data_IF_174222869347
#
_entry.id   IF_174222869347
#
_cell.length_a   1.000
_cell.length_b   1.000
_cell.length_c   1.000
_cell.angle_alpha   90.00
_cell.angle_beta   90.00
_cell.angle_gamma   90.00
#
_symmetry.space_group_name_H-M   'P 1'
#
loop_
_entity.id
_entity.type
_entity.pdbx_description
1 polymer ?
#
# COMPACT_ATOMS: atom_id res chain seq x y z
N UNK A 1 -18.15 13.49 -17.81
CA UNK A 1 -17.54 13.36 -16.60
C UNK A 1 -18.52 12.60 -16.33
N UNK A 2 -18.06 11.73 -14.87
CA UNK A 2 -18.21 10.67 -13.86
C UNK A 2 -18.39 11.24 -12.98
N UNK A 3 -19.23 11.30 -12.15
CA UNK A 3 -18.39 11.80 -10.52
C UNK A 3 -19.68 10.37 -9.55
N UNK A 4 -18.66 10.42 -8.17
CA UNK A 4 -19.34 9.38 -6.97
C UNK A 4 -18.73 9.82 -5.73
N UNK A 5 -19.87 10.34 -4.89
CA UNK A 5 -19.58 10.62 -3.57
C UNK A 5 -20.31 9.65 -2.78
N UNK A 6 -19.38 8.65 -1.88
CA UNK A 6 -19.76 7.81 -0.80
C UNK A 6 -19.53 8.41 0.50
N UNK A 7 -20.33 7.66 1.45
CA UNK A 7 -20.23 7.99 2.72
C UNK A 7 -20.47 6.57 3.54
N UNK A 8 -20.03 6.11 4.14
CA UNK A 8 -19.61 4.99 4.80
C UNK A 8 -19.35 4.70 6.48
N UNK A 9 -20.45 4.74 7.42
CA UNK A 9 -20.00 4.64 8.84
C UNK A 9 -20.37 3.31 9.32
N UNK A 10 -19.32 2.79 10.13
CA UNK A 10 -18.80 1.27 11.26
C UNK A 10 -18.67 1.79 12.01
N UNK A 11 -19.41 1.13 12.86
CA UNK A 11 -19.23 0.91 14.57
C UNK A 11 -18.99 -0.39 14.52
N UNK A 12 -18.23 -1.15 15.66
CA UNK A 12 -18.01 -2.49 16.01
C UNK A 12 -16.97 -2.65 17.36
N UNK A 13 -17.41 -3.68 17.70
CA UNK A 13 -16.69 -3.97 18.84
C UNK A 13 -15.52 -4.74 18.68
N UNK A 14 -14.38 -4.91 19.53
CA UNK A 14 -13.08 -5.47 18.94
C UNK A 14 -12.49 -6.14 20.53
N UNK A 15 -11.88 -7.33 20.50
CA UNK A 15 -11.95 -7.83 21.56
C UNK A 15 -10.49 -8.50 21.62
N UNK A 16 -9.75 -7.84 22.31
CA UNK A 16 -8.74 -7.95 22.76
C UNK A 16 -7.97 -8.27 23.80
N UNK A 17 -6.59 -9.14 23.87
CA UNK A 17 -5.65 -9.28 24.84
C UNK A 17 -6.75 -8.88 26.45
N UNK A 18 -8.07 -10.02 26.33
CA UNK A 18 -9.00 -10.19 27.63
C UNK A 18 -9.94 -8.60 27.61
N UNK A 19 -9.76 -7.09 26.72
CA UNK A 19 -11.24 -6.56 27.00
C UNK A 19 -11.16 -6.21 25.90
N UNK A 20 -12.53 -5.62 25.92
CA UNK A 20 -13.44 -5.25 24.42
C UNK A 20 -12.91 -3.87 24.11
N UNK A 21 -13.00 -3.44 22.78
CA UNK A 21 -12.90 -2.18 22.64
C UNK A 21 -13.89 -1.74 21.86
N UNK A 22 -14.54 -0.44 21.80
CA UNK A 22 -15.03 0.10 20.71
C UNK A 22 -14.61 0.98 19.76
N UNK A 23 -14.62 0.41 18.39
CA UNK A 23 -13.72 1.12 16.69
C UNK A 23 -14.71 1.72 16.37
N UNK A 24 -15.13 2.97 16.05
CA UNK A 24 -15.59 3.61 15.24
C UNK A 24 -15.01 4.19 14.27
N UNK A 25 -15.77 4.50 12.40
CA UNK A 25 -15.29 4.98 11.55
C UNK A 25 -16.30 5.74 10.83
N UNK A 26 -16.03 6.80 10.70
CA UNK A 26 -16.71 7.46 9.04
C UNK A 26 -16.05 7.98 8.39
N UNK A 27 -16.53 7.80 7.07
CA UNK A 27 -15.75 7.88 5.90
C UNK A 27 -16.31 8.66 4.70
N UNK A 28 -15.73 9.58 3.75
CA UNK A 28 -16.08 10.28 3.34
C UNK A 28 -15.23 10.07 1.56
N UNK A 29 -15.59 9.59 0.22
CA UNK A 29 -14.90 8.95 -0.44
C UNK A 29 -15.68 9.84 -1.79
N UNK A 30 -14.29 10.24 -2.37
CA UNK A 30 -14.97 10.68 -3.92
C UNK A 30 -14.09 10.01 -5.26
N UNK A 31 -14.98 9.40 -6.19
CA UNK A 31 -14.01 9.03 -7.41
C UNK A 31 -14.84 9.81 -8.54
N UNK A 32 -13.73 10.29 -9.22
CA UNK A 32 -13.85 10.96 -10.85
C UNK A 32 -13.61 10.40 -11.92
N UNK A 33 -13.97 10.39 -13.00
CA UNK A 33 -13.80 10.08 -14.50
C UNK A 33 -13.55 11.35 -15.20
N UNK A 34 -13.02 12.35 -14.66
CA UNK A 34 -12.83 13.55 -15.81
C UNK A 34 -12.84 13.25 -17.33
N UNK A 35 -11.85 12.37 -17.63
CA UNK A 35 -11.49 12.20 -18.96
C UNK A 35 -11.78 11.06 -19.51
N UNK A 36 -12.10 10.56 -20.32
CA UNK A 36 -11.69 8.93 -20.94
C UNK A 36 -10.13 8.56 -20.91
N UNK A 37 -9.91 7.64 -19.94
CA UNK A 37 -9.05 7.11 -19.68
C UNK A 37 -8.19 7.71 -18.19
N UNK A 38 -8.79 8.29 -17.49
CA UNK A 38 -8.71 8.83 -16.04
C UNK A 38 -9.41 8.59 -15.43
N UNK A 39 -9.02 7.89 -14.38
CA UNK A 39 -10.42 7.67 -12.76
C UNK A 39 -9.31 8.06 -11.60
N UNK A 40 -9.68 8.67 -11.10
CA UNK A 40 -9.27 9.36 -9.93
C UNK A 40 -10.01 9.38 -8.59
N UNK A 41 -9.57 8.95 -7.34
CA UNK A 41 -10.42 8.68 -6.38
C UNK A 41 -9.43 9.08 -4.75
N UNK A 42 -10.34 8.99 -3.94
CA UNK A 42 -9.68 9.56 -2.27
C UNK A 42 -10.89 9.55 -1.29
N UNK A 43 -10.54 9.11 -0.69
CA UNK A 43 -11.44 9.38 1.15
C UNK A 43 -10.90 9.89 1.74
N UNK A 44 -11.24 11.02 3.02
CA UNK A 44 -10.67 10.71 4.29
C UNK A 44 -11.68 10.13 5.11
N UNK A 45 -11.48 9.76 6.18
CA UNK A 45 -11.84 8.69 7.33
C UNK A 45 -11.25 9.64 8.86
N UNK A 46 -12.31 9.47 9.76
CA UNK A 46 -11.68 9.52 11.03
C UNK A 46 -12.26 8.38 11.92
N UNK A 47 -12.29 8.67 12.89
CA UNK A 47 -13.02 7.39 14.19
C UNK A 47 -11.82 7.17 15.07
N UNK A 48 -12.65 6.14 15.92
CA UNK A 48 -11.79 5.72 17.10
C UNK A 48 -11.10 3.75 16.52
N UNK A 49 -9.93 3.69 16.78
CA UNK A 49 -9.06 3.03 16.16
C UNK A 49 -8.48 2.57 17.74
N UNK A 50 -8.60 0.95 17.75
CA UNK A 50 -7.56 0.19 18.53
C UNK A 50 -5.43 0.34 18.21
N UNK A 51 -5.13 0.82 19.03
CA UNK A 51 -3.79 0.84 18.70
C UNK A 51 -2.96 -0.90 19.11
N UNK A 52 -3.07 -1.56 18.33
CA UNK A 52 -2.63 -3.15 18.98
C UNK A 52 -1.32 -3.22 19.58
N UNK A 53 -0.66 -2.23 19.56
CA UNK A 53 1.14 -2.48 20.27
C UNK A 53 1.02 -1.49 21.19
N UNK A 54 -0.12 -1.19 21.74
CA UNK A 54 -0.24 -0.17 22.80
C UNK A 54 -1.43 -1.02 23.77
N UNK A 55 -2.17 -1.86 22.82
CA UNK A 55 -3.72 -1.96 23.58
C UNK A 55 -4.66 -1.00 24.30
N UNK A 56 -4.18 -0.17 23.61
CA UNK A 56 -5.15 1.50 23.60
C UNK A 56 -5.95 2.09 22.57
N UNK A 57 -7.09 2.49 22.79
CA UNK A 57 -7.63 3.37 22.05
C UNK A 57 -7.23 4.50 21.22
N UNK A 58 -7.46 5.04 20.23
CA UNK A 58 -6.56 6.34 19.80
C UNK A 58 -8.21 6.96 19.02
N UNK A 59 -7.83 8.13 18.16
CA UNK A 59 -8.28 8.56 17.37
C UNK A 59 -7.57 8.60 16.36
N UNK A 60 -7.75 7.85 15.07
CA UNK A 60 -7.67 7.31 13.98
C UNK A 60 -7.82 8.68 13.00
N UNK A 61 -6.93 9.09 12.18
CA UNK A 61 -7.70 10.05 10.93
C UNK A 61 -6.66 9.61 9.67
N UNK A 62 -7.32 9.64 8.76
CA UNK A 62 -6.08 9.27 7.56
C UNK A 62 -7.09 9.52 6.51
N UNK A 63 -6.10 10.14 5.17
CA UNK A 63 -6.56 9.93 3.65
C UNK A 63 -5.99 9.21 2.83
N UNK A 64 -6.68 8.89 1.84
CA UNK A 64 -6.22 7.76 0.97
C UNK A 64 -6.64 8.57 -0.37
N UNK A 65 -5.61 8.59 -1.55
CA UNK A 65 -5.72 8.70 -2.56
C UNK A 65 -5.72 7.59 -3.96
N UNK A 66 -5.97 7.61 -4.42
CA UNK A 66 -5.45 6.71 -6.22
C UNK A 66 -6.21 7.32 -7.16
N UNK A 67 -5.10 6.47 -8.44
CA UNK A 67 -5.79 6.97 -9.45
C UNK A 67 -5.37 5.54 -10.46
N UNK A 68 -6.12 5.77 -11.97
CA UNK A 68 -5.93 4.90 -12.76
C UNK A 68 -5.73 5.66 -14.00
N UNK A 69 -4.65 5.44 -14.98
CA UNK A 69 -4.59 6.75 -16.00
C UNK A 69 -3.99 5.95 -17.04
N UNK A 70 -4.58 6.02 -17.98
CA UNK A 70 -4.18 5.17 -19.31
C UNK A 70 -4.06 6.42 -20.20
N UNK A 71 -2.87 6.28 -20.58
CA UNK A 71 -2.13 7.09 -21.45
C UNK A 71 -2.12 6.74 -23.01
N UNK A 72 -2.55 5.75 -23.00
CA UNK A 72 -3.14 5.00 -24.94
C UNK A 72 -1.56 4.83 -24.52
N UNK A 73 -1.70 4.11 -25.80
CA UNK A 73 -0.14 3.37 -26.75
C UNK A 73 -0.12 1.95 -25.49
N UNK A 74 -0.69 1.79 -24.91
CA UNK A 74 -0.44 0.15 -23.90
C UNK A 74 0.19 0.85 -22.68
N UNK A 75 -0.06 1.85 -22.34
CA UNK A 75 0.49 2.69 -20.94
C UNK A 75 -0.77 2.90 -20.33
N UNK A 76 -0.33 2.42 -18.81
CA UNK A 76 -1.44 2.14 -17.76
C UNK A 76 -0.28 2.48 -16.04
N UNK A 77 -1.17 3.39 -15.33
CA UNK A 77 -0.19 3.80 -14.47
C UNK A 77 -1.09 4.12 -13.48
N UNK A 78 -0.95 2.99 -12.04
CA UNK A 78 -1.74 3.26 -11.23
C UNK A 78 -0.86 3.71 -9.59
N UNK A 79 -1.44 5.05 -9.70
CA UNK A 79 -0.84 5.41 -8.16
C UNK A 79 -1.84 5.38 -6.94
N UNK A 80 -1.47 5.13 -5.96
CA UNK A 80 -2.02 5.06 -4.78
C UNK A 80 -1.29 5.79 -3.45
N UNK A 81 -1.28 6.26 -2.86
CA UNK A 81 -1.25 7.06 -1.56
C UNK A 81 -2.02 6.50 -0.45
N UNK A 82 -1.67 6.67 0.80
CA UNK A 82 -2.64 6.67 1.91
C UNK A 82 -1.46 7.38 3.47
N UNK A 83 -2.17 8.36 3.45
CA UNK A 83 -1.72 8.87 5.04
C UNK A 83 -2.23 8.58 6.24
N UNK A 84 -1.66 8.36 7.34
CA UNK A 84 -2.70 8.10 8.69
C UNK A 84 -1.82 8.67 9.72
N UNK A 85 -2.93 9.14 10.79
CA UNK A 85 -2.22 9.74 11.98
C UNK A 85 -2.95 9.44 13.16
N UNK A 86 -2.30 8.61 14.18
CA UNK A 86 -3.41 8.29 15.45
C UNK A 86 -2.63 9.30 16.26
N UNK A 87 -3.95 9.66 17.01
CA UNK A 87 -3.98 10.61 18.65
C UNK A 87 -4.08 9.66 19.61
N UNK A 88 -3.36 9.96 20.38
CA UNK A 88 -4.01 9.24 21.86
C UNK A 88 -3.73 10.09 23.10
N UNK A 89 -3.90 10.20 24.33
CA UNK A 89 -3.14 10.87 25.35
C UNK A 89 -3.07 12.48 25.18
N UNK A 90 -3.48 12.86 24.63
CA UNK A 90 -3.02 14.35 24.11
C UNK A 90 -1.90 14.09 23.28
N UNK A 91 -1.28 13.50 22.86
CA UNK A 91 -0.24 13.44 21.45
C UNK A 91 -0.28 13.05 20.57
N UNK A 92 0.60 12.90 19.50
CA UNK A 92 0.27 12.32 17.87
C UNK A 92 1.34 10.70 18.81
N UNK A 93 0.43 9.22 18.80
CA UNK A 93 1.04 8.46 18.91
C UNK A 93 1.67 7.96 17.57
N UNK A 94 1.23 7.71 16.49
CA UNK A 94 2.03 7.63 15.04
C UNK A 94 1.64 8.45 13.84
N UNK A 95 2.35 8.85 12.91
CA UNK A 95 2.21 9.38 11.62
C UNK A 95 2.88 8.23 10.66
N UNK A 96 1.89 7.65 9.70
CA UNK A 96 2.18 6.97 8.42
C UNK A 96 1.70 7.01 7.18
N UNK A 97 2.99 7.13 6.46
CA UNK A 97 2.42 6.84 5.02
C UNK A 97 3.23 5.79 3.82
N UNK A 98 2.11 5.55 3.32
CA UNK A 98 2.24 4.23 2.37
C UNK A 98 2.26 4.70 1.28
N UNK A 99 2.67 4.19 0.00
CA UNK A 99 2.27 4.26 -1.25
C UNK A 99 2.74 3.24 -2.26
N UNK A 100 2.42 3.14 -2.98
CA UNK A 100 1.89 2.02 -3.92
C UNK A 100 2.36 2.42 -5.63
N UNK A 101 2.70 2.30 -6.75
CA UNK A 101 2.57 3.08 -7.77
C UNK A 101 3.41 1.59 -8.89
N UNK A 102 2.21 1.37 -9.67
CA UNK A 102 2.11 0.48 -10.62
C UNK A 102 2.18 0.93 -12.07
N UNK A 103 3.01 0.94 -12.96
CA UNK A 103 3.08 1.06 -14.65
C UNK A 103 3.15 0.13 -15.00
N UNK A 104 1.99 -0.04 -16.22
CA UNK A 104 2.31 -1.54 -17.08
C UNK A 104 2.27 -0.54 -18.52
N UNK A 105 2.82 -0.98 -19.05
CA UNK A 105 3.36 -1.00 -20.41
C UNK A 105 3.24 -2.35 -21.51
N UNK A 106 2.02 -2.13 -22.49
CA UNK A 106 1.78 -3.50 -23.11
C UNK A 106 2.33 -2.88 -24.78
N UNK A 107 3.58 -3.74 -24.45
CA UNK A 107 4.41 -2.83 -25.91
C UNK A 107 3.66 -4.08 -27.22
N UNK A 108 3.01 -5.00 -27.43
CA UNK A 108 2.86 -5.29 -28.24
C UNK A 108 1.82 -6.84 -26.97
N UNK A 109 0.93 -7.52 -28.03
CA UNK A 109 -0.14 -8.60 -27.80
C UNK A 109 0.43 -9.74 -26.86
N UNK A 110 2.01 -9.79 -27.05
CA UNK A 110 2.52 -10.88 -26.26
C UNK A 110 3.27 -10.37 -25.31
N UNK A 111 3.69 -9.09 -25.14
CA UNK A 111 4.78 -8.64 -24.53
C UNK A 111 4.53 -7.28 -23.96
N UNK A 112 4.68 -7.81 -22.23
CA UNK A 112 4.39 -6.79 -21.05
C UNK A 112 5.32 -6.14 -20.58
N UNK A 113 5.55 -4.91 -20.07
CA UNK A 113 6.63 -4.64 -18.86
C UNK A 113 5.85 -4.06 -17.79
N UNK A 114 6.47 -4.98 -16.46
CA UNK A 114 5.40 -3.75 -15.45
C UNK A 114 6.69 -3.39 -14.49
N UNK A 115 6.12 -1.93 -13.62
CA UNK A 115 7.37 -1.66 -12.75
C UNK A 115 6.33 -1.32 -11.67
N UNK A 116 6.60 -1.88 -10.46
CA UNK A 116 5.88 -1.65 -9.05
C UNK A 116 7.17 -0.93 -8.56
N UNK A 117 6.39 0.51 -8.39
CA UNK A 117 7.48 0.97 -6.90
C UNK A 117 6.31 0.63 -5.31
N UNK A 118 6.70 0.68 -4.21
CA UNK A 118 6.01 0.51 -3.11
C UNK A 118 7.17 1.41 -2.04
N UNK A 119 6.42 2.39 -1.05
CA UNK A 119 7.05 2.63 0.19
C UNK A 119 6.24 2.85 1.02
N UNK A 120 6.94 2.66 2.58
CA UNK A 120 6.08 3.30 3.55
C UNK A 120 7.42 4.08 4.57
N UNK A 121 6.45 4.86 5.45
CA UNK A 121 7.59 5.60 6.40
C UNK A 121 6.46 5.96 7.14
N UNK A 122 7.18 5.19 8.73
CA UNK A 122 6.28 5.17 9.95
C UNK A 122 6.73 6.17 10.75
N UNK A 123 6.26 7.26 11.56
CA UNK A 123 7.02 7.61 12.82
C UNK A 123 5.99 7.80 13.92
N UNK A 124 6.29 6.90 15.00
CA UNK A 124 6.07 7.49 16.34
C UNK A 124 6.31 8.35 17.69
N UNK A 125 5.48 8.63 18.28
CA UNK A 125 6.26 9.27 19.40
C UNK A 125 6.58 8.21 20.94
N UNK A 126 7.52 7.91 21.17
CA UNK A 126 7.91 6.31 21.91
C UNK A 126 7.22 6.62 23.63
N UNK A 127 7.51 8.17 23.81
CA UNK A 127 6.41 8.73 25.31
C UNK A 127 5.33 8.07 25.14
N UNK A 128 4.51 7.65 24.24
CA UNK A 128 3.37 7.30 24.23
C UNK A 128 2.61 5.81 24.35
N UNK A 129 3.95 5.17 24.14
CA UNK A 129 4.52 3.34 24.33
C UNK A 129 5.15 3.20 25.53
N UNK A 130 5.11 1.82 25.83
CA UNK A 130 5.80 0.89 26.63
C UNK A 130 7.62 1.06 26.04
N UNK A 131 7.87 1.23 27.43
CA UNK A 131 9.68 0.79 26.76
C UNK A 131 9.68 -0.20 26.29
N UNK A 132 10.31 -0.08 24.66
CA UNK A 132 11.19 -1.29 24.14
C UNK A 132 9.92 -1.90 23.14
N UNK A 133 8.80 -1.66 23.29
CA UNK A 133 7.33 -2.17 22.65
C UNK A 133 7.20 -2.24 21.26
N UNK A 134 7.99 -1.00 20.91
CA UNK A 134 7.79 -0.06 19.66
C UNK A 134 9.34 0.74 18.84
N UNK A 135 9.59 0.59 17.47
CA UNK A 135 10.10 1.49 17.08
C UNK A 135 10.42 2.75 17.17
N UNK A 136 11.22 3.59 17.05
CA UNK A 136 10.83 4.74 16.58
C UNK A 136 9.90 5.51 15.40
N UNK A 137 10.70 4.74 14.45
CA UNK A 137 9.79 4.65 12.87
C UNK A 137 10.90 3.54 12.30
N UNK A 138 10.63 3.77 10.87
CA UNK A 138 11.45 3.11 9.73
C UNK A 138 10.64 3.31 8.36
N UNK A 139 11.67 3.18 7.41
CA UNK A 139 11.32 3.61 6.02
C UNK A 139 11.41 2.17 5.04
N UNK A 140 10.23 1.59 4.63
CA UNK A 140 10.87 1.11 3.83
C UNK A 140 10.34 1.20 1.98
N UNK A 141 11.50 1.04 1.21
CA UNK A 141 10.87 0.71 -0.23
C UNK A 141 11.28 0.03 -0.53
N UNK A 142 10.48 -0.44 -1.65
CA UNK A 142 10.49 -1.83 -2.66
C UNK A 142 10.31 -1.52 -3.90
N UNK A 143 10.92 -2.34 -5.10
CA UNK A 143 11.05 -1.72 -6.00
C UNK A 143 10.63 -3.33 -7.02
N UNK A 144 10.15 -3.20 -8.42
CA UNK A 144 9.72 -4.70 -9.12
C UNK A 144 9.47 -4.21 -10.67
N UNK A 145 10.78 -4.69 -11.21
CA UNK A 145 10.47 -4.83 -12.77
C UNK A 145 10.45 -5.91 -13.19
N UNK A 146 9.25 -6.13 -14.11
CA UNK A 146 8.59 -7.60 -15.06
C UNK A 146 8.40 -7.43 -15.74
N UNK A 147 9.11 -8.26 -16.97
CA UNK A 147 9.10 -8.64 -18.30
C UNK A 147 8.21 -9.72 -18.22
N UNK A 148 7.29 -9.84 -19.09
CA UNK A 148 6.77 -10.81 -19.49
C UNK A 148 6.39 -11.32 -20.88
N UNK A 149 6.43 -12.68 -21.76
CA UNK A 149 6.28 -12.80 -22.55
C UNK A 149 5.40 -13.80 -23.16
N UNK A 150 4.76 -14.17 -23.97
CA UNK A 150 3.76 -14.95 -23.92
C UNK A 150 3.76 -15.64 -25.27
N UNK A 151 4.59 -16.75 -25.10
CA UNK A 151 4.57 -17.29 -26.53
C UNK A 151 3.19 -17.95 -27.34
N UNK A 152 2.25 -18.17 -26.54
CA UNK A 152 0.84 -18.51 -27.18
C UNK A 152 0.23 -18.50 -25.70
N UNK A 153 -1.15 -18.94 -25.95
CA UNK A 153 -2.20 -18.69 -24.88
C UNK A 153 -1.86 -19.56 -23.23
N UNK A 154 -1.13 -20.70 -23.88
CA UNK A 154 -0.70 -22.19 -22.52
C UNK A 154 0.58 -21.43 -21.80
N UNK A 155 1.62 -20.72 -22.42
CA UNK A 155 2.94 -20.28 -22.45
C UNK A 155 3.63 -19.78 -22.18
N UNK A 156 4.05 -19.17 -21.33
CA UNK A 156 4.73 -17.69 -21.14
C UNK A 156 6.10 -17.59 -20.09
N UNK A 157 6.63 -16.87 -20.08
CA UNK A 157 8.18 -16.94 -19.53
C UNK A 157 8.14 -15.55 -19.19
N UNK A 158 8.66 -15.13 -18.18
CA UNK A 158 8.46 -13.93 -17.43
C UNK A 158 10.14 -14.48 -16.39
N UNK A 159 10.80 -12.76 -16.67
CA UNK A 159 11.79 -12.13 -16.04
C UNK A 159 11.81 -11.07 -15.14
N UNK A 160 12.27 -10.87 -14.29
CA UNK A 160 12.34 -9.85 -13.00
C UNK A 160 13.62 -9.48 -12.43
N UNK A 161 13.41 -8.21 -12.22
CA UNK A 161 14.57 -7.70 -11.19
C UNK A 161 13.48 -7.45 -10.12
N UNK A 162 13.73 -7.61 -8.60
CA UNK A 162 13.31 -6.61 -7.03
C UNK A 162 14.29 -6.69 -6.65
N UNK A 163 14.27 -5.15 -5.71
CA UNK A 163 15.06 -4.50 -4.86
C UNK A 163 13.88 -3.97 -3.64
N UNK A 164 14.50 -4.22 -2.34
CA UNK A 164 14.04 -3.78 -1.35
C UNK A 164 15.25 -3.03 -0.57
N UNK A 165 14.74 -2.44 0.23
CA UNK A 165 15.19 -1.73 1.36
C UNK A 165 14.75 -1.51 2.75
N UNK A 166 14.79 -1.65 3.76
CA UNK A 166 14.64 -1.16 4.95
C UNK A 166 15.62 -0.64 5.63
N UNK A 167 15.06 0.18 6.47
CA UNK A 167 15.92 1.50 7.52
C UNK A 167 14.98 1.56 8.86
N UNK A 168 15.27 1.00 9.88
CA UNK A 168 14.88 1.06 11.05
C UNK A 168 15.60 1.95 12.33
N UNK A 169 14.87 3.32 12.48
CA UNK A 169 15.48 4.54 13.19
C UNK A 169 15.97 4.17 14.54
N UNK A 170 15.92 2.93 15.01
CA UNK A 170 16.43 2.44 16.01
C UNK A 170 17.22 1.78 16.12
N UNK A 171 18.39 1.66 14.71
CA UNK A 171 19.10 1.07 14.68
C UNK A 171 20.47 1.64 15.14
N UNK A 172 21.03 1.48 15.74
CA UNK A 172 22.40 2.01 16.10
C UNK A 172 23.88 2.62 15.09
N UNK A 173 23.16 1.62 13.95
CA UNK A 173 23.86 2.30 12.45
C UNK A 173 22.80 3.09 11.31
N UNK A 174 22.33 4.33 11.84
CA UNK A 174 20.99 4.38 10.81
C UNK A 174 21.16 4.45 9.51
N UNK A 175 22.69 4.58 8.97
CA UNK A 175 23.27 4.35 7.58
C UNK A 175 23.28 3.02 6.69
N UNK A 176 22.72 2.10 7.69
CA UNK A 176 22.37 0.59 7.01
C UNK A 176 21.29 0.27 6.66
N UNK A 177 20.61 0.37 5.16
CA UNK A 177 19.62 -0.18 5.00
C UNK A 177 19.79 -1.36 4.86
N UNK A 178 19.22 -2.29 5.35
CA UNK A 178 19.01 -4.08 5.22
C UNK A 178 18.55 -3.53 3.81
N UNK A 179 19.35 -4.01 2.58
CA UNK A 179 19.21 -4.27 0.83
C UNK A 179 18.73 -6.07 0.40
N UNK A 180 17.82 -6.13 -0.21
CA UNK A 180 17.25 -7.03 -0.76
C UNK A 180 17.37 -6.68 -2.42
N UNK A 181 18.09 -8.05 -3.07
CA UNK A 181 18.09 -7.58 -4.40
C UNK A 181 17.62 -9.20 -4.96
N UNK A 182 17.00 -8.88 -5.65
CA UNK A 182 16.35 -10.43 -6.62
C UNK A 182 16.22 -10.39 -8.21
N UNK A 183 16.76 -11.23 -8.59
CA UNK A 183 16.93 -11.82 -9.95
C UNK A 183 16.15 -13.05 -10.17
N UNK A 184 15.00 -13.46 -11.08
CA UNK A 184 14.31 -14.46 -11.21
C UNK A 184 13.31 -14.39 -12.53
N UNK A 185 13.53 -15.85 -12.82
CA UNK A 185 13.25 -16.30 -13.93
C UNK A 185 11.73 -17.51 -14.14
N UNK A 186 10.95 -17.13 -14.48
CA UNK A 186 9.86 -18.13 -14.22
C UNK A 186 9.31 -18.38 -15.76
N UNK A 187 9.23 -19.76 -16.17
CA UNK A 187 8.38 -20.40 -17.11
C UNK A 187 6.98 -21.01 -16.40
N UNK A 188 6.23 -20.61 -17.32
CA UNK A 188 4.37 -20.99 -17.16
C UNK A 188 4.00 -21.86 -18.43
N UNK A 189 3.56 -22.89 -18.54
CA UNK A 189 2.87 -23.96 -19.15
C UNK A 189 1.53 -24.95 -18.81
N UNK A 190 0.85 -24.31 -19.39
CA UNK A 190 -0.42 -24.95 -18.85
C UNK A 190 -0.56 -26.00 -19.90
N UNK A 191 -0.70 -27.30 -19.18
CA UNK A 191 -1.04 -28.75 -20.44
C UNK A 191 -2.67 -28.74 -19.74
N UNK A 192 -3.39 -28.95 -21.15
CA UNK A 192 -4.83 -29.64 -20.97
C UNK A 192 -4.34 -31.06 -21.22
N UNK A 193 -5.18 -31.99 -20.13
CA UNK A 193 -5.13 -33.46 -21.23
C UNK A 193 -6.40 -33.13 -21.91
N UNK A 194 -6.14 -33.93 -22.87
CA UNK A 194 -7.38 -33.89 -24.18
C UNK A 194 -8.81 -34.74 -23.91
N UNK A 195 -9.56 -33.62 -23.53
CA UNK A 195 -10.58 -34.36 -23.71
C UNK A 195 -11.44 -35.29 -24.98
#
# INVERSE_FOLDING_TARGET
MQSNLNLFGLTRVRFWEGQMFDETNLSVGLNLTPWSGIRLGGSIASGQRLDLRASREGRLFSINAFGEIDLGRGINIQPSANWSRLKRDGGVAFTALVFDTRLSWQLDPRQRLRLTLQGSHIERDLGLYSIGSVSKGGREWGGQLLYSYKVNPRTAFYGGVSYGAVRDDNDLAPDMFGNNRGVFLKYSYGWQPGG
#
